data_IF_896044032483
#
_entry.id   IF_896044032483
#
_cell.length_a   1.000
_cell.length_b   1.000
_cell.length_c   1.000
_cell.angle_alpha   90.00
_cell.angle_beta   90.00
_cell.angle_gamma   90.00
#
_symmetry.space_group_name_H-M   'P 1'
#
loop_
_entity.id
_entity.type
_entity.pdbx_description
1 polymer ?
#
# COMPACT_ATOMS: atom_id res chain seq x y z
N UNK A 1 20.08 7.64 -7.69
CA UNK A 1 19.20 7.46 -8.33
C UNK A 1 17.92 7.80 -7.39
N UNK A 2 17.02 8.33 -8.01
CA UNK A 2 15.50 8.41 -7.52
C UNK A 2 14.64 7.46 -7.54
N UNK A 3 14.34 6.61 -6.35
CA UNK A 3 13.08 5.74 -6.54
C UNK A 3 11.93 6.43 -6.45
N UNK A 4 11.35 5.76 -7.40
CA UNK A 4 9.55 5.97 -8.19
C UNK A 4 8.48 5.29 -7.30
N UNK A 5 7.47 6.15 -6.57
CA UNK A 5 6.40 5.25 -5.68
C UNK A 5 6.10 4.12 -6.72
N UNK A 6 5.97 4.08 -7.93
CA UNK A 6 5.84 3.00 -9.23
C UNK A 6 6.92 1.91 -9.04
N UNK A 7 8.18 2.13 -8.73
CA UNK A 7 9.09 1.21 -8.66
C UNK A 7 9.00 0.20 -7.28
N UNK A 8 8.83 0.68 -6.17
CA UNK A 8 7.80 0.59 -5.17
C UNK A 8 6.66 -0.65 -5.01
N UNK A 9 5.79 -0.12 -5.94
CA UNK A 9 4.72 -0.87 -5.93
C UNK A 9 5.00 -2.31 -6.88
N UNK A 10 5.50 -2.25 -7.61
CA UNK A 10 6.13 -3.05 -8.88
C UNK A 10 6.58 -4.50 -7.85
N UNK A 11 7.72 -3.72 -6.71
CA UNK A 11 7.93 -4.90 -6.26
C UNK A 11 7.46 -5.15 -5.05
N UNK A 12 6.19 -4.61 -4.27
CA UNK A 12 5.14 -5.17 -3.67
C UNK A 12 4.29 -6.13 -4.30
N UNK A 13 3.97 -5.79 -5.51
CA UNK A 13 3.14 -6.85 -6.87
C UNK A 13 4.16 -8.27 -6.82
N UNK A 14 4.98 -8.10 -6.59
CA UNK A 14 5.88 -9.63 -6.52
C UNK A 14 6.03 -10.17 -5.57
N UNK A 15 6.06 -9.50 -4.25
CA UNK A 15 6.45 -10.38 -3.16
C UNK A 15 4.63 -11.01 -2.42
N UNK A 16 3.72 -10.13 -3.07
CA UNK A 16 2.31 -10.34 -2.51
C UNK A 16 1.30 -10.23 -3.80
N UNK A 17 1.81 -11.09 -4.75
CA UNK A 17 1.07 -10.93 -5.70
C UNK A 17 -1.26 -10.28 -6.03
N UNK A 18 -1.22 -9.30 -6.43
CA UNK A 18 -2.96 -8.95 -5.86
C UNK A 18 -3.88 -10.47 -6.28
N UNK A 19 -3.23 -11.10 -7.57
CA UNK A 19 -4.29 -12.29 -7.46
C UNK A 19 -4.85 -13.69 -6.37
N UNK A 20 -3.28 -13.33 -5.40
CA UNK A 20 -3.50 -14.38 -3.95
C UNK A 20 -4.89 -13.28 -3.79
N UNK A 21 -5.40 -12.31 -3.43
CA UNK A 21 -6.60 -11.15 -2.71
C UNK A 21 -7.26 -12.20 -2.33
N UNK A 22 -8.06 -12.42 -1.72
CA UNK A 22 -9.66 -12.88 -1.56
C UNK A 22 -10.13 -12.01 -2.52
N UNK A 23 -11.78 -12.54 -2.88
CA UNK A 23 -12.51 -11.57 -4.31
C UNK A 23 -13.12 -10.53 -3.72
N UNK A 24 -13.32 -10.48 -2.24
CA UNK A 24 -14.39 -9.58 -1.29
C UNK A 24 -13.16 -8.36 -1.26
N UNK A 25 -11.70 -8.44 -0.95
CA UNK A 25 -10.79 -7.74 -0.65
C UNK A 25 -9.95 -6.64 -1.29
N UNK A 26 -9.80 -5.74 -0.80
CA UNK A 26 -9.31 -4.24 -1.50
C UNK A 26 -7.77 -4.28 -1.12
N UNK A 27 -7.06 -4.37 -1.80
CA UNK A 27 -5.62 -4.75 -2.38
C UNK A 27 -4.92 -2.99 -3.11
N UNK A 28 -3.32 -2.90 -2.98
CA UNK A 28 -2.98 -2.21 -3.88
C UNK A 28 -2.70 -0.93 -3.18
N UNK A 29 -2.38 0.09 -4.48
CA UNK A 29 -1.88 1.24 -4.31
C UNK A 29 -3.54 2.40 -3.83
N UNK A 30 -3.77 2.90 -2.57
CA UNK A 30 -4.89 3.57 -1.74
C UNK A 30 -4.76 4.55 -1.74
N UNK A 31 -3.58 5.41 -1.95
CA UNK A 31 -3.72 6.87 -2.23
C UNK A 31 -1.76 7.34 -2.25
N UNK A 32 -1.81 7.89 -3.34
CA UNK A 32 -0.47 8.90 -3.98
C UNK A 32 -0.68 9.14 -5.25
N UNK A 33 0.80 9.48 -6.04
CA UNK A 33 1.31 9.66 -7.46
C UNK A 33 2.25 8.06 -7.69
N UNK A 34 1.94 7.62 -8.55
CA UNK A 34 2.99 6.37 -9.30
C UNK A 34 3.97 7.27 -9.33
N UNK A 35 4.30 8.07 -10.08
CA UNK A 35 5.68 9.06 -11.00
C UNK A 35 6.29 9.41 -9.53
N UNK A 36 5.97 10.09 -8.64
CA UNK A 36 6.45 10.71 -7.29
C UNK A 36 7.55 10.10 -6.66
N UNK A 37 8.70 10.74 -6.12
CA UNK A 37 9.77 10.29 -5.75
C UNK A 37 9.10 9.52 -4.03
N UNK A 38 9.43 8.56 -3.56
CA UNK A 38 9.58 7.86 -2.29
C UNK A 38 10.83 7.48 -1.86
N UNK A 39 11.08 8.03 -0.31
CA UNK A 39 12.15 7.67 0.21
C UNK A 39 12.66 6.99 1.60
N UNK A 40 10.94 6.58 2.11
CA UNK A 40 11.11 5.76 3.38
C UNK A 40 9.88 4.74 2.98
N UNK A 41 9.71 3.61 3.43
CA UNK A 41 8.69 2.90 3.59
C UNK A 41 8.27 2.64 5.12
N UNK A 42 7.10 3.10 5.95
CA UNK A 42 6.82 2.88 7.56
C UNK A 42 5.76 1.36 7.05
N UNK A 43 5.91 0.39 7.75
CA UNK A 43 5.13 -0.36 7.78
C UNK A 43 4.07 -0.27 9.01
N UNK A 44 2.74 -1.23 9.10
CA UNK A 44 1.59 -0.97 9.64
C UNK A 44 0.85 -2.14 9.72
N UNK A 45 0.05 -2.11 10.36
CA UNK A 45 -1.32 -3.38 10.91
C UNK A 45 -2.86 -2.35 10.31
N UNK A 46 -2.58 -1.60 11.05
CA UNK A 46 -3.68 -0.20 10.92
C UNK A 46 -3.05 1.15 10.34
N UNK A 47 -3.66 1.76 9.54
CA UNK A 47 -3.53 3.00 9.16
C UNK A 47 -3.82 3.91 10.10
N UNK A 48 -3.64 4.51 10.76
CA UNK A 48 -4.37 5.06 12.24
C UNK A 48 -4.31 6.34 12.55
N UNK A 49 -4.71 7.57 12.96
CA UNK A 49 -4.05 8.86 12.71
C UNK A 49 -2.63 9.22 13.15
N UNK A 50 -2.39 8.06 14.51
CA UNK A 50 -0.85 8.40 14.93
C UNK A 50 0.20 7.57 13.58
N UNK A 51 0.02 6.63 13.38
CA UNK A 51 0.95 5.59 12.32
C UNK A 51 0.93 7.13 11.35
N UNK A 52 -0.33 7.57 10.59
CA UNK A 52 -0.67 8.05 9.27
C UNK A 52 0.71 10.03 9.70
N UNK A 53 0.46 10.12 11.11
CA UNK A 53 1.42 11.18 11.67
C UNK A 53 2.85 11.02 11.37
N UNK A 54 3.11 9.81 11.80
CA UNK A 54 4.57 8.93 12.24
C UNK A 54 5.20 8.69 10.97
N UNK A 55 4.80 8.74 9.56
CA UNK A 55 5.14 8.90 8.15
C UNK A 55 5.70 9.83 7.66
N UNK A 56 7.38 9.76 7.70
CA UNK A 56 7.97 10.80 6.73
C UNK A 56 7.41 11.78 5.86
N UNK A 57 8.17 12.54 5.63
CA UNK A 57 7.45 13.38 3.99
C UNK A 57 8.16 12.38 3.13
N UNK A 58 7.63 12.57 1.53
CA UNK A 58 7.79 11.65 1.25
C UNK A 58 7.65 9.95 1.03
N UNK A 59 7.17 9.77 2.30
CA UNK A 59 7.40 8.09 2.51
C UNK A 59 6.07 7.32 2.36
N UNK A 60 6.25 6.29 2.27
CA UNK A 60 5.40 4.94 1.95
C UNK A 60 4.57 4.42 3.21
N UNK A 61 3.12 4.65 3.21
CA UNK A 61 2.65 3.43 4.36
C UNK A 61 2.01 2.19 3.80
N UNK A 62 3.09 1.38 4.06
CA UNK A 62 2.28 -0.27 3.84
C UNK A 62 1.17 -0.96 5.28
N UNK A 63 0.31 -0.76 5.06
CA UNK A 63 -0.57 -1.08 6.10
C UNK A 63 -1.60 -2.36 5.59
N UNK A 64 -1.38 -3.14 6.29
CA UNK A 64 -2.03 -4.28 6.46
C UNK A 64 -3.48 -4.61 6.45
N UNK A 65 -4.58 -3.71 7.07
CA UNK A 65 -5.95 -3.70 7.33
C UNK A 65 -6.24 -2.48 5.96
N UNK A 66 -6.82 -3.12 5.25
CA UNK A 66 -7.31 -1.90 3.95
C UNK A 66 -8.18 -0.64 4.74
N UNK A 67 -7.50 0.29 4.58
CA UNK A 67 -8.50 1.68 4.80
C UNK A 67 -9.86 1.68 4.80
N UNK A 68 -9.54 1.69 3.10
CA UNK A 68 -10.99 1.58 1.89
C UNK A 68 -11.35 -0.01 1.74
N UNK A 69 -11.90 -0.85 2.79
CA UNK A 69 -11.90 -2.25 2.63
C UNK A 69 -13.14 -2.13 1.40
N UNK A 70 -14.03 -1.19 1.29
CA UNK A 70 -15.23 -1.21 0.45
C UNK A 70 -15.21 0.10 -0.42
N UNK A 71 -16.23 -0.05 -1.49
CA UNK A 71 -16.12 1.12 -2.00
C UNK A 71 -17.01 1.90 -1.36
N UNK A 72 -16.03 3.57 -1.69
CA UNK A 72 -16.30 5.00 -0.52
C UNK A 72 -17.20 5.87 -1.57
N UNK A 73 -18.09 6.14 -1.63
CA UNK A 73 -19.09 7.49 -2.36
C UNK A 73 -18.21 8.68 -2.03
N UNK A 74 -17.33 9.10 -1.09
CA UNK A 74 -16.95 10.40 -0.43
C UNK A 74 -15.38 9.71 0.05
N UNK A 75 -14.58 10.90 -0.03
CA UNK A 75 -13.35 10.58 0.71
C UNK A 75 -12.84 12.43 1.65
N UNK A 76 -14.10 13.19 1.75
CA UNK A 76 -14.22 14.24 2.51
C UNK A 76 -13.92 14.27 3.72
N UNK A 77 -12.70 15.45 4.30
CA UNK A 77 -12.15 15.52 5.25
C UNK A 77 -12.90 15.83 6.70
N UNK A 78 -14.28 15.76 6.59
CA UNK A 78 -14.63 16.19 7.41
C UNK A 78 -15.49 14.30 8.51
N UNK A 79 -14.73 13.77 7.62
CA UNK A 79 -14.65 12.03 7.88
C UNK A 79 -13.59 11.44 8.59
N UNK A 80 -13.57 10.69 9.11
CA UNK A 80 -12.54 9.87 10.07
C UNK A 80 -11.62 9.68 9.09
N UNK A 81 -12.20 8.90 7.71
CA UNK A 81 -10.97 7.80 6.51
C UNK A 81 -10.81 9.00 5.89
N UNK A 82 -11.54 9.83 5.51
CA UNK A 82 -11.41 10.97 4.63
C UNK A 82 -10.21 11.78 5.22
N UNK A 83 -10.18 12.68 6.39
CA UNK A 83 -9.23 13.11 6.82
C UNK A 83 -8.12 12.31 7.00
N UNK A 84 -7.58 11.65 7.05
CA UNK A 84 -6.72 10.36 7.29
C UNK A 84 -6.11 10.67 5.49
N UNK A 85 -6.88 10.06 4.73
CA UNK A 85 -6.35 10.29 3.23
C UNK A 85 -6.11 11.80 2.60
N UNK A 86 -6.91 12.53 3.13
CA UNK A 86 -6.29 14.43 2.76
C UNK A 86 -5.00 14.56 3.40
N UNK A 87 -4.95 13.88 4.48
CA UNK A 87 -3.27 14.09 5.29
C UNK A 87 -2.50 13.41 4.57
N UNK A 88 -2.52 12.30 4.27
CA UNK A 88 -1.98 11.81 3.53
C UNK A 88 -0.83 12.41 1.77
N UNK A 89 -2.02 12.71 1.09
CA UNK A 89 -2.00 13.50 0.14
C UNK A 89 -1.54 15.39 0.04
N UNK A 90 -1.85 15.74 1.22
CA UNK A 90 -1.44 17.28 1.64
C UNK A 90 0.10 17.34 2.06
N UNK A 91 0.80 16.36 2.69
CA UNK A 91 2.21 15.65 3.01
C UNK A 91 2.90 15.18 2.11
N UNK A 92 2.52 15.01 0.90
CA UNK A 92 3.26 14.27 -0.18
C UNK A 92 3.55 12.56 0.23
N UNK A 93 2.63 12.15 0.70
CA UNK A 93 3.00 10.23 1.60
C UNK A 93 1.78 9.93 0.73
N UNK A 94 1.96 8.52 0.52
CA UNK A 94 1.50 7.59 0.24
C UNK A 94 0.73 6.80 1.18
N UNK A 95 -0.21 5.58 0.47
CA UNK A 95 -0.67 4.53 1.16
C UNK A 95 -0.95 3.59 0.44
N UNK A 96 -0.35 2.02 0.67
CA UNK A 96 -0.50 0.75 0.14
C UNK A 96 -1.38 0.15 0.85
N UNK A 97 -2.04 -1.01 0.67
CA UNK A 97 -2.47 -1.99 1.46
C UNK A 97 -2.03 -3.34 1.27
N UNK A 98 -1.55 -4.22 1.77
CA UNK A 98 -1.34 -5.72 1.63
C UNK A 98 -1.99 -6.47 2.92
N UNK A 99 -2.72 -7.23 2.02
CA UNK A 99 -3.81 -7.84 3.23
C UNK A 99 -4.31 -9.12 3.27
N UNK A 100 -4.90 -10.06 2.30
CA UNK A 100 -5.25 -11.07 2.59
C UNK A 100 -4.46 -11.70 1.35
N UNK A 101 -3.89 -10.96 0.37
CA UNK A 101 -2.59 -11.53 -0.85
C UNK A 101 -1.09 -11.34 -0.02
N UNK A 102 -1.16 -10.60 1.48
CA UNK A 102 -0.10 -11.25 2.42
C UNK A 102 0.19 -12.18 3.28
N UNK A 103 -1.71 -12.70 3.34
CA UNK A 103 -1.43 -13.64 4.25
C UNK A 103 -1.52 -14.63 3.34
N UNK A 104 -2.18 -14.98 2.01
CA UNK A 104 -0.99 -15.95 1.25
C UNK A 104 0.05 -16.19 0.73
N UNK A 105 0.51 -15.37 1.14
CA UNK A 105 2.03 -15.23 0.36
C UNK A 105 3.16 -15.76 1.26
N UNK A 106 3.77 -17.26 0.28
CA UNK A 106 4.59 -17.62 0.95
C UNK A 106 6.36 -16.96 1.42
N UNK A 107 6.73 -16.78 2.76
CA UNK A 107 7.80 -15.91 2.97
C UNK A 107 8.67 -16.50 2.20
N UNK A 108 9.15 -16.23 1.66
CA UNK A 108 10.51 -16.72 0.43
C UNK A 108 10.50 -17.03 -0.59
N UNK A 109 9.18 -16.74 -1.30
CA UNK A 109 9.33 -17.16 -2.83
C UNK A 109 9.45 -15.90 -3.93
N UNK A 110 10.56 -15.37 -4.76
CA UNK A 110 10.22 -15.20 -5.35
C UNK A 110 9.41 -15.44 -6.30
N UNK A 111 8.44 -14.51 -6.65
CA UNK A 111 7.60 -15.43 -8.18
C UNK A 111 8.26 -15.25 -9.30
N UNK A 112 9.30 -14.89 -9.12
CA UNK A 112 10.00 -15.91 -10.28
C UNK A 112 10.29 -16.93 -11.07
N UNK A 113 8.95 -17.26 -12.48
CA UNK A 113 8.46 -18.61 -12.46
C UNK A 113 9.69 -19.43 -12.65
N UNK A 114 10.01 -20.43 -11.50
CA UNK A 114 10.53 -21.48 -11.73
C UNK A 114 9.92 -22.10 -13.26
N UNK A 115 9.82 -21.85 -14.23
CA UNK A 115 10.46 -23.21 -15.35
C UNK A 115 11.41 -24.09 -14.76
N UNK A 116 11.38 -25.01 -14.18
CA UNK A 116 12.39 -26.21 -14.30
C UNK A 116 11.52 -27.10 -15.53
N UNK A 117 12.72 -26.57 -16.47
CA UNK A 117 12.80 -27.63 -17.13
C UNK A 117 13.74 -28.58 -16.50
N UNK A 118 12.82 -30.05 -16.41
CA UNK A 118 13.62 -31.37 -16.54
C UNK A 118 12.35 -32.32 -16.88
#
# INVERSE_FOLDING_TARGET
MTVKLRDVIDLFDQAYPPQLAQPWDSVGLVCGDPSEPVESVTIAIDATAAVVDAVPERGLLLAHHPLLLRGVDTVAASTPKGALIHRLIRTGRSLFTAHTNADSASPGSPTRSRRRSA
#
